data_IF_265527073588
#
_entry.id   IF_265527073588
#
_cell.length_a   1.000
_cell.length_b   1.000
_cell.length_c   1.000
_cell.angle_alpha   90.00
_cell.angle_beta   90.00
_cell.angle_gamma   90.00
#
_symmetry.space_group_name_H-M   'P 1'
#
loop_
_entity.id
_entity.type
_entity.pdbx_description
1 polymer ?
#
# COMPACT_ATOMS: atom_id res chain seq x y z
N UNK A 1 11.66 -21.10 0.83
CA UNK A 1 11.05 -20.76 0.20
C UNK A 1 10.00 -21.31 -0.77
N UNK A 2 9.07 -21.00 -0.99
CA UNK A 2 8.21 -21.77 -1.72
C UNK A 2 8.82 -22.08 -3.41
N UNK A 3 8.18 -23.07 -4.80
CA UNK A 3 8.75 -22.76 -5.69
C UNK A 3 8.58 -21.75 -6.35
N UNK A 4 6.84 -21.61 -6.34
CA UNK A 4 5.70 -20.19 -6.68
C UNK A 4 6.69 -18.99 -6.11
N UNK A 5 7.15 -18.99 -4.94
CA UNK A 5 7.46 -17.33 -4.67
C UNK A 5 8.97 -17.17 -5.45
N UNK A 6 9.82 -18.44 -5.66
CA UNK A 6 11.07 -17.96 -6.24
C UNK A 6 10.85 -17.75 -7.65
N UNK A 7 9.67 -18.24 -8.63
CA UNK A 7 9.48 -18.21 -10.21
C UNK A 7 8.96 -16.69 -10.32
N UNK A 8 7.88 -16.59 -9.59
CA UNK A 8 6.91 -15.06 -8.86
C UNK A 8 7.92 -13.89 -9.14
N UNK A 9 9.21 -14.24 -8.10
CA UNK A 9 10.07 -12.82 -7.78
C UNK A 9 10.89 -12.97 -8.80
N UNK A 10 11.38 -13.80 -9.83
CA UNK A 10 12.18 -13.53 -10.89
C UNK A 10 11.31 -13.34 -12.37
N UNK A 11 10.28 -13.69 -11.99
CA UNK A 11 9.04 -12.73 -13.45
C UNK A 11 9.07 -11.08 -12.68
N UNK A 12 8.97 -11.05 -11.59
CA UNK A 12 8.68 -9.72 -11.40
C UNK A 12 10.47 -8.87 -11.36
N UNK A 13 11.27 -9.92 -11.40
CA UNK A 13 12.42 -8.51 -11.05
C UNK A 13 12.62 -8.79 -13.10
N UNK A 14 12.42 -9.24 -13.70
CA UNK A 14 12.97 -9.46 -14.85
C UNK A 14 12.03 -9.16 -15.51
N UNK A 15 10.68 -8.32 -15.05
CA UNK A 15 9.38 -8.17 -15.67
C UNK A 15 9.72 -6.85 -16.64
N UNK A 16 8.35 -6.27 -16.89
CA UNK A 16 8.56 -4.95 -18.04
C UNK A 16 8.92 -4.00 -16.85
N UNK A 17 9.88 -3.08 -17.96
CA UNK A 17 10.73 -1.94 -17.63
C UNK A 17 10.34 -0.65 -17.81
N UNK A 18 9.40 -0.52 -18.79
CA UNK A 18 8.57 0.35 -18.80
C UNK A 18 9.25 1.77 -20.06
N UNK A 19 10.67 1.39 -20.43
CA UNK A 19 11.12 1.80 -21.34
C UNK A 19 12.09 3.75 -20.46
N UNK A 20 12.07 3.51 -19.46
CA UNK A 20 12.26 4.44 -18.14
C UNK A 20 14.12 4.28 -18.20
N UNK A 21 14.60 4.99 -17.85
CA UNK A 21 15.85 5.16 -17.92
C UNK A 21 16.54 5.23 -16.04
N UNK A 22 16.14 3.80 -15.75
CA UNK A 22 15.89 3.25 -14.72
C UNK A 22 16.60 2.07 -14.67
N UNK A 23 17.75 1.55 -13.81
CA UNK A 23 18.14 0.58 -13.90
C UNK A 23 17.74 -0.85 -13.18
N UNK A 24 18.27 -2.11 -13.71
CA UNK A 24 17.51 -3.59 -12.99
C UNK A 24 17.10 -3.31 -11.63
N UNK A 25 18.01 -2.70 -10.59
CA UNK A 25 18.29 -3.06 -9.21
C UNK A 25 16.80 -2.35 -8.43
N UNK A 26 15.90 -1.79 -9.82
CA UNK A 26 14.58 -0.82 -9.21
C UNK A 26 13.12 -2.06 -9.44
N UNK A 27 12.11 -2.31 -9.11
CA UNK A 27 10.90 -3.24 -9.48
C UNK A 27 10.01 -2.27 -9.52
N UNK A 28 9.69 -2.22 -10.79
CA UNK A 28 8.61 -1.85 -11.42
C UNK A 28 7.27 -2.26 -10.68
N UNK A 29 6.06 -2.01 -10.82
CA UNK A 29 4.49 -2.38 -10.79
C UNK A 29 4.22 -3.56 -12.00
N UNK A 30 4.24 -5.04 -11.29
CA UNK A 30 3.87 -5.82 -12.14
C UNK A 30 2.07 -6.04 -12.42
N UNK A 31 1.39 -5.09 -12.83
CA UNK A 31 -0.05 -4.79 -12.61
C UNK A 31 -0.70 -5.95 -13.60
N UNK A 32 -0.15 -6.92 -14.59
CA UNK A 32 -0.15 -8.32 -15.34
C UNK A 32 -0.80 -9.55 -14.24
N UNK A 33 -1.21 -9.25 -13.01
CA UNK A 33 -1.45 -10.00 -12.40
C UNK A 33 -0.50 -10.65 -11.23
N UNK A 34 0.69 -9.93 -10.33
CA UNK A 34 1.28 -9.55 -10.01
C UNK A 34 1.47 -8.65 -9.08
N UNK A 35 0.41 -7.85 -8.88
CA UNK A 35 0.26 -6.34 -8.43
C UNK A 35 -0.85 -6.49 -7.04
N UNK A 36 -1.44 -5.70 -6.56
CA UNK A 36 -2.12 -5.13 -5.62
C UNK A 36 -3.53 -5.18 -6.25
N UNK A 37 -2.73 -4.75 -8.00
CA UNK A 37 -3.93 -3.97 -8.49
C UNK A 37 -5.24 -5.57 -8.97
N UNK A 38 -4.36 -6.39 -8.33
CA UNK A 38 -5.09 -7.71 -8.85
C UNK A 38 -5.84 -8.22 -7.80
N UNK A 39 -5.88 -7.76 -6.76
CA UNK A 39 -6.50 -8.54 -5.30
C UNK A 39 -8.09 -7.92 -5.26
N UNK A 40 -8.48 -7.47 -5.44
CA UNK A 40 -10.07 -7.04 -5.43
C UNK A 40 -11.26 -8.06 -6.00
N UNK A 41 -10.06 -8.42 -7.48
CA UNK A 41 -10.37 -8.88 -8.64
C UNK A 41 -10.35 -10.63 -7.86
N UNK A 42 -9.70 -10.40 -7.70
CA UNK A 42 -9.31 -12.00 -7.19
C UNK A 42 -9.48 -12.53 -5.92
N UNK A 43 -10.31 -11.46 -4.97
CA UNK A 43 -11.03 -11.61 -3.97
C UNK A 43 -12.69 -12.07 -4.27
N UNK A 44 -13.09 -11.12 -5.50
CA UNK A 44 -14.86 -11.13 -6.17
C UNK A 44 -14.53 -12.82 -6.62
N UNK A 45 -13.27 -13.33 -7.25
CA UNK A 45 -13.19 -14.92 -7.84
C UNK A 45 -13.63 -15.63 -6.46
N UNK A 46 -12.89 -15.56 -5.44
CA UNK A 46 -12.43 -16.20 -4.14
C UNK A 46 -14.22 -16.40 -3.69
N UNK A 47 -14.77 -15.32 -3.80
CA UNK A 47 -16.05 -15.04 -3.06
C UNK A 47 -17.27 -15.50 -4.54
N UNK A 48 -16.87 -15.93 -5.00
CA UNK A 48 -17.79 -16.28 -6.22
C UNK A 48 -19.02 -15.09 -6.63
N UNK A 49 -18.29 -13.98 -6.41
CA UNK A 49 -19.17 -12.77 -6.97
C UNK A 49 -18.72 -12.59 -8.57
N UNK A 50 -19.34 -11.66 -9.34
CA UNK A 50 -18.97 -11.30 -10.83
C UNK A 50 -17.77 -10.45 -10.67
N UNK A 51 -16.90 -10.38 -11.73
CA UNK A 51 -15.74 -9.95 -11.51
C UNK A 51 -15.25 -8.45 -11.03
N UNK A 52 -14.70 -7.69 -10.90
CA UNK A 52 -14.55 -6.47 -10.10
C UNK A 52 -13.12 -5.85 -10.42
N UNK A 53 -12.52 -4.79 -10.78
CA UNK A 53 -11.67 -3.98 -11.07
C UNK A 53 -10.90 -4.41 -12.87
N UNK A 54 -9.41 -4.51 -12.66
CA UNK A 54 -8.92 -5.00 -13.56
C UNK A 54 -9.04 -5.99 -14.00
N UNK A 55 -8.23 -7.04 -12.95
CA UNK A 55 -7.97 -8.39 -13.52
C UNK A 55 -7.42 -8.84 -12.21
N UNK A 56 -7.66 -10.39 -12.20
CA UNK A 56 -7.34 -11.48 -10.84
C UNK A 56 -5.70 -11.17 -11.06
N UNK A 57 -4.80 -12.00 -9.64
CA UNK A 57 -3.62 -12.62 -9.96
C UNK A 57 -3.81 -14.17 -10.73
N UNK A 58 -2.33 -14.51 -10.80
CA UNK A 58 -2.21 -15.76 -11.91
C UNK A 58 -2.96 -16.77 -11.60
N UNK A 59 -3.13 -17.72 -12.25
CA UNK A 59 -4.13 -19.46 -12.18
C UNK A 59 -2.66 -19.78 -11.12
N UNK A 60 -1.52 -19.88 -11.37
CA UNK A 60 -0.65 -20.25 -10.07
C UNK A 60 -0.11 -19.97 -8.91
N UNK A 61 -1.03 -18.88 -8.24
CA UNK A 61 -1.43 -18.44 -7.31
C UNK A 61 -2.80 -18.62 -6.79
N UNK A 62 -3.78 -18.53 -8.00
CA UNK A 62 -5.11 -18.65 -7.33
C UNK A 62 -6.16 -20.42 -7.23
N UNK A 63 -5.73 -20.45 -8.25
CA UNK A 63 -5.98 -22.40 -8.37
C UNK A 63 -5.89 -23.39 -7.22
N UNK A 64 -4.44 -23.14 -6.81
CA UNK A 64 -4.60 -23.99 -5.39
C UNK A 64 -4.95 -23.57 -4.41
N UNK A 65 -5.73 -22.10 -4.39
CA UNK A 65 -6.38 -22.29 -3.25
C UNK A 65 -7.85 -22.72 -3.27
N UNK A 66 -8.44 -22.94 -4.33
CA UNK A 66 -9.50 -23.38 -4.60
C UNK A 66 -10.63 -22.54 -4.73
N UNK A 67 -12.00 -22.85 -3.92
CA UNK A 67 -13.12 -21.80 -3.32
C UNK A 67 -14.48 -22.10 -4.34
N UNK A 68 -15.55 -21.41 -4.04
CA UNK A 68 -16.20 -20.39 -3.28
C UNK A 68 -15.73 -20.72 -1.87
N UNK A 69 -15.42 -19.40 -1.27
CA UNK A 69 -15.68 -19.26 0.14
C UNK A 69 -16.78 -18.70 0.44
N UNK A 70 -16.99 -19.08 1.62
CA UNK A 70 -17.94 -18.06 2.21
C UNK A 70 -17.37 -16.57 2.79
N UNK A 71 -16.16 -17.00 3.47
CA UNK A 71 -15.43 -15.51 4.15
C UNK A 71 -14.10 -15.61 3.52
N UNK A 72 -13.66 -14.89 3.39
CA UNK A 72 -12.08 -13.73 3.25
C UNK A 72 -11.82 -13.22 4.00
N UNK A 73 -10.81 -13.24 3.98
CA UNK A 73 -10.61 -12.18 5.64
C UNK A 73 -9.27 -11.91 4.75
N UNK A 74 -8.89 -10.47 4.19
CA UNK A 74 -7.87 -9.56 4.11
C UNK A 74 -6.90 -9.07 5.36
N UNK A 75 -6.04 -9.51 5.88
CA UNK A 75 -5.39 -8.94 6.72
C UNK A 75 -4.00 -8.02 6.36
N UNK A 76 -4.23 -6.56 5.90
CA UNK A 76 -3.33 -5.72 5.80
C UNK A 76 -2.49 -5.27 6.76
N UNK A 77 -1.18 -5.49 6.50
CA UNK A 77 -0.06 -5.22 7.50
C UNK A 77 1.07 -4.08 6.81
N UNK A 78 0.18 -2.81 7.02
CA UNK A 78 1.17 -1.75 6.63
C UNK A 78 2.55 -1.97 7.15
N UNK A 79 3.07 -1.32 5.55
CA UNK A 79 4.62 -1.21 5.64
C UNK A 79 5.65 -3.17 6.05
N UNK A 80 4.86 -4.18 6.28
CA UNK A 80 5.29 -4.93 5.48
C UNK A 80 5.80 -5.65 4.61
N UNK A 81 6.59 -5.12 4.12
CA UNK A 81 7.56 -5.74 2.99
C UNK A 81 7.93 -7.29 3.05
N UNK A 82 7.87 -7.96 1.65
CA UNK A 82 8.10 -9.15 1.37
C UNK A 82 9.60 -9.69 1.95
N UNK A 83 10.67 -9.04 2.12
CA UNK A 83 11.85 -8.89 2.60
C UNK A 83 11.91 -8.81 4.11
N UNK A 84 10.91 -8.16 4.80
CA UNK A 84 11.07 -7.98 6.06
C UNK A 84 10.17 -8.90 6.55
N UNK A 85 9.04 -9.81 5.76
CA UNK A 85 8.36 -10.80 6.18
C UNK A 85 8.80 -11.73 6.15
N UNK A 86 9.63 -12.39 4.74
CA UNK A 86 10.65 -13.47 4.50
C UNK A 86 11.90 -13.67 5.95
N UNK A 87 12.15 -11.98 7.05
CA UNK A 87 12.99 -12.59 7.54
C UNK A 87 12.65 -12.88 9.15
N UNK A 88 11.68 -12.23 8.95
CA UNK A 88 10.26 -12.59 10.63
C UNK A 88 10.15 -14.01 10.07
N UNK A 89 9.65 -14.77 9.23
CA UNK A 89 9.22 -15.85 9.19
C UNK A 89 10.68 -16.99 9.85
N UNK A 90 11.97 -16.07 9.61
CA UNK A 90 13.07 -17.36 9.96
C UNK A 90 13.62 -16.63 11.46
N UNK A 91 13.33 -16.04 11.73
CA UNK A 91 13.40 -15.55 13.46
C UNK A 91 12.40 -15.96 13.95
N UNK A 92 11.60 -16.54 13.66
CA UNK A 92 10.64 -17.17 14.54
C UNK A 92 10.13 -18.07 13.69
N UNK A 93 10.83 -19.51 13.98
CA UNK A 93 10.44 -20.62 13.14
C UNK A 93 9.21 -21.39 13.84
N UNK A 94 8.87 -20.75 15.01
CA UNK A 94 7.48 -21.65 15.85
C UNK A 94 6.39 -20.61 15.59
N UNK A 95 6.68 -19.54 14.92
CA UNK A 95 5.35 -18.59 14.80
C UNK A 95 4.59 -19.29 13.70
N UNK A 96 3.09 -18.76 14.24
CA UNK A 96 2.17 -18.88 13.49
C UNK A 96 2.46 -19.32 12.18
N UNK A 97 2.50 -18.23 11.11
CA UNK A 97 3.07 -18.08 9.56
C UNK A 97 4.22 -19.03 9.21
N UNK A 98 5.03 -19.33 10.16
CA UNK A 98 6.18 -20.23 9.30
C UNK A 98 5.43 -21.95 9.49
N UNK A 99 4.93 -21.95 10.47
CA UNK A 99 4.80 -23.78 10.93
C UNK A 99 3.54 -23.64 9.80
N UNK A 100 2.72 -23.03 9.14
CA UNK A 100 1.60 -23.04 8.17
C UNK A 100 2.07 -22.54 6.91
N UNK A 101 3.16 -22.87 6.58
CA UNK A 101 4.04 -21.91 5.53
C UNK A 101 4.06 -23.13 4.28
N UNK A 102 3.54 -24.54 4.65
CA UNK A 102 3.59 -25.43 3.59
C UNK A 102 2.20 -25.80 3.30
N UNK A 103 1.63 -25.34 4.69
CA UNK A 103 -0.20 -25.12 4.08
C UNK A 103 -0.69 -23.97 3.16
N UNK A 104 0.11 -23.16 2.97
CA UNK A 104 -0.47 -21.75 2.49
C UNK A 104 0.11 -21.84 0.92
N UNK A 105 -0.44 -20.15 0.43
CA UNK A 105 0.26 -20.14 -1.08
C UNK A 105 1.25 -18.71 -0.42
N UNK A 106 2.50 -18.93 -0.68
CA UNK A 106 3.28 -17.88 -0.40
C UNK A 106 4.04 -17.19 -1.45
N UNK A 107 3.58 -15.89 -2.17
CA UNK A 107 4.32 -15.19 -3.23
C UNK A 107 4.55 -13.97 -2.87
N UNK A 108 5.84 -13.43 -3.46
CA UNK A 108 5.99 -11.74 -3.51
C UNK A 108 5.24 -11.38 -4.83
N UNK A 109 4.54 -10.18 -4.31
CA UNK A 109 3.78 -9.67 -5.52
C UNK A 109 4.29 -8.40 -5.43
N UNK A 110 4.10 -7.52 -6.26
CA UNK A 110 4.33 -5.74 -6.46
C UNK A 110 3.44 -4.81 -6.02
N UNK A 111 3.54 -4.17 -4.60
CA UNK A 111 3.15 -2.60 -4.46
C UNK A 111 2.70 -1.79 -5.81
N UNK A 112 2.10 -0.69 -5.53
CA UNK A 112 1.47 -0.19 -7.06
C UNK A 112 2.82 1.58 -6.99
N UNK A 113 2.78 2.14 -8.01
CA UNK A 113 4.04 3.29 -8.11
C UNK A 113 2.61 4.79 -7.56
N UNK A 114 2.93 5.35 -7.00
CA UNK A 114 4.03 5.15 -5.88
C UNK A 114 3.58 4.36 -4.90
N UNK A 115 4.30 3.85 -3.62
CA UNK A 115 4.96 2.51 -3.16
C UNK A 115 4.43 3.22 -1.44
N UNK A 116 2.89 3.46 -1.74
CA UNK A 116 2.43 4.63 -0.16
C UNK A 116 0.88 3.95 -0.16
N UNK A 117 0.84 4.00 1.12
CA UNK A 117 -0.53 3.85 2.09
C UNK A 117 -1.43 4.47 1.12
N UNK A 118 -1.76 5.27 0.82
CA UNK A 118 -3.17 6.48 0.32
C UNK A 118 -3.02 5.86 -1.71
N UNK A 119 -2.19 5.24 -2.26
CA UNK A 119 -2.30 5.02 -3.53
C UNK A 119 -2.47 3.75 -3.53
N UNK A 120 -2.10 2.57 -2.43
CA UNK A 120 -2.26 1.21 -2.22
C UNK A 120 -3.58 0.91 -2.11
N UNK A 121 -4.42 1.93 -0.72
CA UNK A 121 -5.39 1.81 -0.29
C UNK A 121 -6.43 2.15 -1.22
N UNK A 122 -5.76 2.59 -2.21
CA UNK A 122 -7.47 3.43 -3.14
C UNK A 122 -7.12 2.20 -4.37
N UNK A 123 -5.83 1.34 -4.65
CA UNK A 123 -6.16 0.27 -5.57
C UNK A 123 -6.65 -1.01 -5.05
N UNK A 124 -6.78 -0.98 -3.50
CA UNK A 124 -7.24 -2.18 -2.96
C UNK A 124 -8.48 -2.21 -2.80
N UNK A 125 -9.34 -0.57 -2.91
CA UNK A 125 -11.01 -0.56 -2.68
C UNK A 125 -11.31 -0.49 -4.44
N UNK A 126 -10.79 -0.39 -5.38
CA UNK A 126 -11.04 0.35 -6.79
C UNK A 126 -10.70 -0.71 -7.49
N UNK A 127 -9.94 -1.68 -7.20
CA UNK A 127 -9.32 -2.16 -8.71
C UNK A 127 -8.50 -2.15 -9.56
N UNK A 128 -8.13 -0.41 -9.64
CA UNK A 128 -7.44 0.23 -10.20
C UNK A 128 -5.64 0.82 -10.18
N UNK A 129 -5.05 0.67 -10.99
CA UNK A 129 -4.05 2.09 -10.48
C UNK A 129 -3.91 3.04 -10.09
N UNK A 130 -3.06 3.82 -9.55
CA UNK A 130 -2.41 5.12 -9.50
C UNK A 130 -3.28 6.26 -10.18
N UNK A 131 -3.07 6.14 -11.56
CA UNK A 131 -3.37 6.73 -12.63
C UNK A 131 -4.75 6.63 -13.55
N UNK A 132 -5.66 5.73 -12.80
CA UNK A 132 -7.19 5.43 -12.93
C UNK A 132 -7.58 5.99 -11.97
N UNK A 133 -7.28 5.87 -10.49
CA UNK A 133 -8.31 6.46 -9.75
C UNK A 133 -8.06 7.82 -8.91
N UNK A 134 -6.61 8.15 -9.45
CA UNK A 134 -6.25 9.61 -9.12
C UNK A 134 -5.48 9.85 -7.96
N UNK A 135 -5.37 8.99 -6.99
CA UNK A 135 -4.98 9.24 -5.74
C UNK A 135 -3.35 9.15 -5.66
N UNK A 136 -2.50 9.68 -6.04
CA UNK A 136 -1.20 9.48 -6.24
C UNK A 136 -0.04 10.43 -5.74
N UNK A 137 0.35 9.19 -4.31
CA UNK A 137 0.94 9.98 -2.64
C UNK A 137 0.54 10.07 -1.91
N UNK A 138 1.04 10.80 -1.25
CA UNK A 138 0.76 10.90 0.73
C UNK A 138 0.16 12.24 0.01
N UNK A 139 0.89 13.65 -0.29
CA UNK A 139 1.19 14.79 -0.64
C UNK A 139 0.84 14.97 -2.10
N UNK A 140 -0.16 15.32 -2.27
CA UNK A 140 -1.01 15.48 -4.17
C UNK A 140 -1.31 17.24 -4.03
N UNK A 141 -1.02 17.72 -5.25
CA UNK A 141 -1.34 19.02 -5.81
C UNK A 141 -2.59 18.57 -6.26
N UNK A 142 -3.55 19.18 -5.53
CA UNK A 142 -4.92 19.46 -6.35
C UNK A 142 -5.51 20.64 -6.69
N UNK A 143 -5.12 20.46 -8.22
CA UNK A 143 -5.29 21.79 -9.08
C UNK A 143 -6.75 22.54 -8.88
N UNK A 144 -7.35 21.74 -9.12
CA UNK A 144 -9.25 21.53 -8.64
C UNK A 144 -9.52 22.92 -7.65
N UNK A 145 -8.84 22.75 -6.61
CA UNK A 145 -8.49 23.50 -5.35
C UNK A 145 -7.69 24.24 -4.97
N UNK A 146 -6.79 24.56 -5.51
CA UNK A 146 -5.54 25.27 -5.81
C UNK A 146 -4.57 25.42 -4.37
N UNK A 147 -4.96 23.56 -3.68
CA UNK A 147 -4.30 23.41 -2.71
C UNK A 147 -3.49 22.08 -3.01
N UNK A 148 -2.16 22.01 -2.14
CA UNK A 148 -1.52 21.01 -1.63
C UNK A 148 -2.24 20.53 -0.49
N UNK A 149 -2.75 18.86 -0.91
CA UNK A 149 -3.88 18.27 -0.30
C UNK A 149 -2.83 16.74 0.44
N UNK A 150 -3.01 16.88 1.70
CA UNK A 150 -2.47 15.36 2.48
C UNK A 150 -4.19 14.23 2.61
N UNK A 151 -3.75 13.56 1.58
CA UNK A 151 -4.88 12.30 0.50
C UNK A 151 -4.99 11.14 2.35
N UNK A 152 -4.30 11.52 3.45
CA UNK A 152 -4.87 10.26 4.75
C UNK A 152 -5.84 11.22 5.33
N UNK A 153 -4.97 12.28 5.66
CA UNK A 153 -6.34 13.52 6.37
C UNK A 153 -7.33 13.82 5.80
N UNK A 154 -7.17 14.40 4.24
CA UNK A 154 -8.34 15.01 3.41
C UNK A 154 -8.34 16.57 4.16
N UNK A 155 -6.99 17.10 4.32
CA UNK A 155 -6.42 18.63 4.79
C UNK A 155 -5.57 19.32 3.78
N UNK A 156 -5.20 20.38 4.25
CA UNK A 156 -4.44 21.20 3.28
C UNK A 156 -2.34 20.26 3.83
N UNK A 157 -1.90 19.98 2.95
CA UNK A 157 -0.43 19.69 3.28
C UNK A 157 0.44 20.60 4.41
N UNK A 158 -0.24 21.90 3.95
CA UNK A 158 0.33 23.05 5.13
C UNK A 158 -0.07 23.35 6.45
N UNK A 159 -1.39 22.62 7.06
CA UNK A 159 -1.84 22.90 8.03
C UNK A 159 -2.10 21.49 8.61
N UNK A 160 -1.19 21.35 9.84
CA UNK A 160 -1.55 20.32 10.95
C UNK A 160 -2.59 20.29 11.24
N UNK A 161 -3.40 19.53 11.57
CA UNK A 161 -4.81 19.09 12.48
C UNK A 161 -5.57 19.45 12.00
N UNK A 162 -5.89 19.46 11.05
CA UNK A 162 -7.63 20.22 10.32
C UNK A 162 -7.63 19.02 9.46
N UNK A 163 -8.05 17.92 10.10
CA UNK A 163 -8.71 16.71 9.08
C UNK A 163 -10.12 16.93 8.90
N UNK A 164 -9.99 16.84 7.67
CA UNK A 164 -11.36 16.65 7.31
C UNK A 164 -11.26 18.71 6.68
N UNK A 165 -10.76 18.99 6.80
CA UNK A 165 -10.58 20.56 6.75
C UNK A 165 -10.76 21.17 5.15
N UNK A 166 -10.37 20.19 4.17
CA UNK A 166 -10.89 20.10 2.46
C UNK A 166 -12.33 19.95 2.63
N UNK A 167 -13.12 19.73 3.04
CA UNK A 167 -14.93 19.56 3.01
C UNK A 167 -14.90 21.83 3.03
N UNK A 168 -14.57 22.54 3.57
CA UNK A 168 -14.71 23.70 3.64
C UNK A 168 -14.30 24.70 2.12
N UNK A 169 -13.43 23.95 1.46
CA UNK A 169 -12.87 24.34 0.50
C UNK A 169 -14.00 23.46 -0.56
N UNK A 170 -15.38 23.01 -0.50
CA UNK A 170 -16.07 22.54 -1.20
C UNK A 170 -15.51 20.73 -1.77
N UNK A 171 -14.24 20.12 -1.19
CA UNK A 171 -13.94 18.82 -1.27
C UNK A 171 -15.17 17.88 -0.83
N UNK A 172 -15.64 16.80 -1.75
CA UNK A 172 -16.25 15.89 -1.14
C UNK A 172 -15.92 14.30 -1.49
N UNK A 173 -15.57 13.62 -0.48
CA UNK A 173 -14.93 12.35 -0.54
C UNK A 173 -15.38 11.78 -1.86
N UNK A 174 -16.89 11.83 -2.07
CA UNK A 174 -17.60 10.79 -2.44
C UNK A 174 -17.67 11.03 -4.29
N UNK A 175 -17.35 12.41 -4.10
CA UNK A 175 -17.47 12.23 -5.76
C UNK A 175 -15.80 12.82 -6.05
N UNK A 176 -14.75 12.95 -5.16
CA UNK A 176 -13.72 13.28 -5.43
C UNK A 176 -13.04 11.66 -6.43
N UNK A 177 -13.01 10.59 -5.45
CA UNK A 177 -12.93 9.18 -5.80
C UNK A 177 -14.28 8.85 -6.98
N UNK A 178 -14.36 9.05 -7.93
CA UNK A 178 -15.34 8.63 -9.18
C UNK A 178 -15.15 6.82 -9.70
N UNK A 179 -14.09 6.41 -9.13
CA UNK A 179 -14.00 4.98 -9.48
C UNK A 179 -14.43 4.13 -8.66
N UNK A 180 -15.62 3.11 -9.23
CA UNK A 180 -16.52 2.14 -8.57
C UNK A 180 -15.28 2.07 -7.69
N UNK A 181 -16.45 1.22 -6.46
CA UNK A 181 -15.51 0.66 -5.20
C UNK A 181 -16.03 -0.68 -4.92
N UNK A 182 -15.11 -1.19 -4.49
CA UNK A 182 -15.28 -2.98 -4.23
C UNK A 182 -16.60 -3.05 -2.71
N UNK A 183 -16.92 -1.94 -1.95
CA UNK A 183 -17.66 -2.49 -0.89
C UNK A 183 -19.11 -2.60 -1.87
N UNK A 184 -19.59 -1.43 -2.54
CA UNK A 184 -21.05 -1.30 -3.07
C UNK A 184 -21.13 -2.73 -3.77
N UNK A 185 -19.86 -2.45 -4.58
CA UNK A 185 -20.09 -4.01 -5.10
C UNK A 185 -20.13 -5.52 -4.67
N UNK A 186 -19.42 -5.70 -3.46
CA UNK A 186 -19.86 -6.97 -2.87
C UNK A 186 -21.34 -6.58 -2.41
N UNK A 187 -21.56 -5.40 -1.54
CA UNK A 187 -23.30 -5.46 -1.04
C UNK A 187 -23.93 -5.74 -2.37
N UNK A 188 -23.74 -5.54 -3.46
CA UNK A 188 -24.89 -5.53 -4.78
C UNK A 188 -24.88 -7.31 -4.92
N UNK A 189 -24.15 -8.02 -4.35
CA UNK A 189 -23.73 -9.46 -4.76
C UNK A 189 -24.04 -10.16 -3.36
N UNK A 190 -24.89 -9.30 -2.49
CA UNK A 190 -24.90 -10.62 -1.14
C UNK A 190 -23.92 -11.34 -0.43
N UNK A 191 -22.74 -10.19 -0.30
CA UNK A 191 -21.60 -10.31 0.47
C UNK A 191 -21.56 -9.31 1.18
N UNK A 192 -21.31 -9.08 2.71
CA UNK A 192 -21.03 -7.99 3.59
C UNK A 192 -19.73 -7.50 4.01
N UNK A 193 -19.12 -6.48 3.40
CA UNK A 193 -18.25 -6.01 3.38
C UNK A 193 -18.12 -5.15 4.58
N UNK A 194 -16.90 -6.01 5.80
CA UNK A 194 -16.87 -5.58 6.77
C UNK A 194 -15.44 -5.01 7.31
N UNK A 195 -14.91 -3.99 7.56
CA UNK A 195 -13.60 -3.56 8.24
C UNK A 195 -13.62 -3.43 9.37
N UNK A 196 -12.03 -3.92 10.18
CA UNK A 196 -11.62 -4.13 11.67
C UNK A 196 -10.46 -3.08 11.03
N UNK A 197 -10.82 -1.56 11.74
CA UNK A 197 -9.52 -0.52 11.94
C UNK A 197 -9.58 0.17 13.14
N UNK A 198 -8.23 0.82 13.69
CA UNK A 198 -8.19 1.29 14.63
C UNK A 198 -8.77 2.44 14.78
N UNK A 199 -9.38 2.82 15.95
CA UNK A 199 -10.41 3.98 16.20
C UNK A 199 -10.18 5.24 16.12
N UNK A 200 -8.78 5.41 15.85
CA UNK A 200 -8.10 6.89 15.86
C UNK A 200 -8.03 7.23 13.98
N UNK A 201 -8.30 6.02 13.26
CA UNK A 201 -8.33 6.10 11.85
C UNK A 201 -9.58 6.00 11.41
N UNK A 202 -10.60 5.24 11.98
CA UNK A 202 -11.85 5.07 11.38
C UNK A 202 -12.50 5.97 10.15
N UNK A 203 -12.47 7.14 11.12
CA UNK A 203 -12.73 8.30 10.12
C UNK A 203 -12.08 9.09 9.27
N UNK A 204 -10.54 9.22 9.25
CA UNK A 204 -10.23 9.67 8.27
C UNK A 204 -10.29 10.03 7.16
N UNK A 205 -10.01 10.86 6.33
CA UNK A 205 -10.54 11.38 5.07
C UNK A 205 -10.59 10.29 4.13
N UNK A 206 -9.05 9.71 4.00
CA UNK A 206 -9.05 8.26 3.46
C UNK A 206 -9.60 7.37 3.13
N UNK A 207 -10.10 6.91 5.03
CA UNK A 207 -11.28 5.75 5.32
C UNK A 207 -12.59 6.36 4.71
N UNK A 208 -13.34 7.61 4.80
CA UNK A 208 -14.67 8.06 4.26
C UNK A 208 -14.35 7.81 2.71
N UNK A 209 -13.45 7.94 1.88
CA UNK A 209 -13.55 8.08 0.59
C UNK A 209 -13.73 6.60 -0.10
N UNK A 210 -13.01 6.27 0.65
CA UNK A 210 -12.72 4.17 0.75
C UNK A 210 -13.65 3.34 1.02
N UNK A 211 -14.28 3.44 1.72
CA UNK A 211 -15.15 2.84 2.83
C UNK A 211 -16.49 2.82 2.67
N UNK A 212 -16.74 3.04 1.00
CA UNK A 212 -18.74 3.09 1.24
C UNK A 212 -19.51 1.94 1.15
N UNK A 213 -20.30 1.72 1.62
CA UNK A 213 -21.41 0.66 1.95
C UNK A 213 -20.85 -0.63 2.93
N UNK A 214 -19.66 0.06 3.25
CA UNK A 214 -18.26 -1.17 4.07
C UNK A 214 -18.92 -0.67 5.29
N UNK A 215 -19.15 -2.14 6.66
CA UNK A 215 -19.61 -2.02 7.81
C UNK A 215 -18.61 -1.81 8.73
N UNK A 216 -18.13 -0.73 9.49
CA UNK A 216 -17.06 -0.73 9.97
C UNK A 216 -16.99 -1.07 11.88
N UNK A 217 -16.24 -1.70 12.42
CA UNK A 217 -15.76 -2.68 13.51
C UNK A 217 -14.37 -2.00 13.82
N UNK A 218 -14.60 -0.51 14.97
CA UNK A 218 -13.35 -0.12 15.13
C UNK A 218 -13.02 -1.09 16.05
N UNK A 219 -11.10 -0.81 16.47
CA UNK A 219 -11.15 -1.58 17.47
C UNK A 219 -10.01 -0.75 18.25
N UNK A 220 -9.50 -0.70 19.93
CA UNK A 220 -8.84 -0.23 20.04
C UNK A 220 -6.86 -0.69 20.81
N UNK A 221 -6.56 -1.88 20.52
CA UNK A 221 -5.95 -3.07 20.43
C UNK A 221 -6.15 -4.18 20.02
N UNK A 222 -4.55 -4.50 19.63
CA UNK A 222 -4.57 -6.02 19.11
C UNK A 222 -5.49 -7.16 20.01
N UNK A 223 -5.52 -7.20 20.78
CA UNK A 223 -6.60 -8.19 21.84
C UNK A 223 -7.62 -8.24 21.46
N UNK A 224 -8.31 -6.56 21.80
CA UNK A 224 -9.73 -6.21 20.90
C UNK A 224 -9.63 -6.69 19.38
N UNK A 225 -9.27 -6.03 18.43
CA UNK A 225 -8.87 -7.02 17.52
C UNK A 225 -9.46 -8.18 16.88
N UNK A 226 -8.54 -9.32 17.96
CA UNK A 226 -8.38 -10.20 17.33
C UNK A 226 -9.42 -11.32 17.98
N UNK A 227 -10.22 -10.53 19.23
CA UNK A 227 -11.13 -10.90 19.96
C UNK A 227 -13.01 -10.77 19.33
N UNK A 228 -12.97 -9.39 18.77
CA UNK A 228 -14.03 -9.21 17.63
C UNK A 228 -14.04 -10.09 16.61
N UNK A 229 -12.65 -10.16 15.91
CA UNK A 229 -12.92 -10.87 15.08
C UNK A 229 -13.42 -11.91 14.76
N UNK A 230 -12.83 -12.54 16.16
CA UNK A 230 -13.48 -14.28 16.27
C UNK A 230 -15.01 -13.82 17.01
N UNK A 231 -15.46 -13.06 17.44
CA UNK A 231 -16.87 -13.18 17.56
C UNK A 231 -17.45 -12.80 16.40
N UNK A 232 -17.33 -12.14 15.84
CA UNK A 232 -17.83 -11.78 14.25
C UNK A 232 -18.18 -12.47 13.37
N UNK A 233 -17.30 -13.43 13.30
CA UNK A 233 -17.03 -14.59 12.56
C UNK A 233 -18.30 -15.90 13.23
N UNK A 234 -17.75 -16.33 14.31
CA UNK A 234 -18.70 -16.87 15.12
C UNK A 234 -20.20 -17.13 14.91
N UNK A 235 -21.00 -15.44 15.11
CA UNK A 235 -22.22 -15.00 14.99
C UNK A 235 -22.71 -14.90 13.71
N UNK A 236 -21.98 -15.03 12.76
CA UNK A 236 -22.30 -15.28 11.07
C UNK A 236 -21.59 -16.39 10.49
N UNK A 237 -21.86 -17.72 11.02
CA UNK A 237 -21.20 -18.60 10.62
C UNK A 237 -21.59 -19.02 9.10
N UNK A 238 -22.69 -18.93 8.66
CA UNK A 238 -23.24 -19.41 7.09
C UNK A 238 -22.88 -17.92 6.50
N UNK A 239 -22.88 -16.35 6.79
CA UNK A 239 -22.99 -15.36 6.23
C UNK A 239 -21.43 -14.95 5.04
N UNK A 240 -21.78 -15.06 4.05
CA UNK A 240 -20.78 -14.34 3.03
C UNK A 240 -20.51 -12.85 3.28
N UNK A 241 -18.84 -13.18 3.94
CA UNK A 241 -18.66 -11.61 4.33
C UNK A 241 -17.22 -11.50 3.59
N UNK A 242 -16.51 -10.21 3.44
CA UNK A 242 -15.17 -10.03 3.27
C UNK A 242 -15.14 -9.10 4.95
N UNK A 243 -13.69 -9.57 5.24
CA UNK A 243 -13.56 -8.86 6.61
C UNK A 243 -12.01 -8.37 6.03
N UNK A 244 -12.07 -6.72 5.98
CA UNK A 244 -11.06 -6.32 5.54
C UNK A 244 -9.88 -5.88 7.28
N UNK A 245 -9.00 -6.25 7.60
CA UNK A 245 -8.40 -6.06 8.67
C UNK A 245 -7.22 -5.14 8.53
N UNK A 246 -6.99 -4.05 9.02
CA UNK A 246 -6.11 -2.55 8.64
C UNK A 246 -4.99 -2.65 10.14
N UNK A 247 -3.69 -3.11 9.90
CA UNK A 247 -2.69 -2.82 11.16
C UNK A 247 -1.74 -2.02 10.56
N UNK A 248 -1.51 -0.96 11.57
CA UNK A 248 -0.61 0.05 10.82
C UNK A 248 0.07 -0.03 11.41
N UNK A 249 0.45 -0.98 12.83
CA UNK A 249 1.81 -0.55 13.85
C UNK A 249 3.49 -0.75 13.33
N UNK A 250 3.40 -1.94 12.70
CA UNK A 250 4.62 -1.70 11.62
C UNK A 250 4.88 -0.46 10.78
N UNK A 251 4.08 -0.23 10.29
CA UNK A 251 4.55 1.05 9.70
C UNK A 251 4.94 2.29 10.37
N UNK A 252 4.25 2.43 11.34
CA UNK A 252 4.30 3.44 12.37
C UNK A 252 6.58 3.23 13.20
N UNK A 253 6.08 1.93 13.60
CA UNK A 253 7.50 1.77 14.34
C UNK A 253 9.05 1.59 13.36
N UNK A 254 8.31 1.31 11.71
CA UNK A 254 9.38 1.52 10.75
C UNK A 254 9.81 3.29 10.69
N UNK A 255 9.08 4.11 10.54
CA UNK A 255 9.28 5.04 10.63
C UNK A 255 9.90 6.23 11.24
N UNK A 256 9.51 5.60 12.86
CA UNK A 256 10.53 5.81 14.24
C UNK A 256 12.20 5.25 14.07
N UNK A 257 12.18 4.05 13.78
CA UNK A 257 12.92 3.23 14.45
C UNK A 257 13.68 2.37 13.36
N UNK A 258 13.40 2.42 12.08
CA UNK A 258 13.78 1.34 10.82
C UNK A 258 13.54 -0.01 11.17
N UNK A 259 13.59 -0.54 10.04
CA UNK A 259 12.87 -2.15 9.55
C UNK A 259 14.06 -3.06 9.91
N UNK A 260 15.59 -2.23 10.65
CA UNK A 260 16.13 -3.28 11.38
C UNK A 260 16.15 -3.01 13.14
N UNK A 261 15.52 -2.55 13.44
CA UNK A 261 14.99 -2.47 15.24
C UNK A 261 14.45 -3.19 15.37
N UNK A 262 14.85 -3.96 16.82
CA UNK A 262 14.42 -5.39 17.75
C UNK A 262 12.53 -4.87 18.29
N UNK A 263 11.92 -3.92 17.43
CA UNK A 263 11.08 -3.39 18.00
C UNK A 263 9.89 -3.93 16.64
N UNK A 264 10.19 -3.82 15.69
CA UNK A 264 9.83 -4.57 14.80
C UNK A 264 9.15 -6.30 14.66
N UNK A 265 10.48 -7.13 15.11
CA UNK A 265 10.46 -8.38 15.56
C UNK A 265 9.42 -8.66 16.69
N UNK A 266 9.61 -7.58 17.59
CA UNK A 266 8.76 -7.69 18.66
C UNK A 266 7.35 -7.54 18.63
N UNK A 267 7.25 -6.25 18.12
CA UNK A 267 5.61 -6.08 17.71
C UNK A 267 5.08 -6.96 16.93
N UNK A 268 5.69 -7.83 15.30
CA UNK A 268 4.85 -9.11 14.78
C UNK A 268 5.07 -10.04 15.54
N UNK A 269 5.90 -10.44 16.53
CA UNK A 269 5.33 -11.57 17.38
C UNK A 269 4.59 -11.52 18.11
N UNK A 270 4.36 -10.59 19.24
CA UNK A 270 3.51 -10.64 19.78
C UNK A 270 1.78 -10.51 19.23
N UNK A 271 1.92 -9.37 17.92
CA UNK A 271 0.89 -9.46 17.04
C UNK A 271 -0.06 -10.87 16.62
N UNK A 272 1.05 -12.13 16.45
CA UNK A 272 1.12 -13.49 15.65
C UNK A 272 0.67 -14.22 16.69
N UNK A 273 0.80 -13.86 17.86
CA UNK A 273 0.82 -14.76 19.18
C UNK A 273 -1.08 -14.49 19.45
N UNK A 274 -1.19 -13.26 20.00
CA UNK A 274 -2.17 -12.70 20.19
C UNK A 274 -3.73 -13.27 18.77
N UNK A 275 -3.19 -13.20 17.92
CA UNK A 275 -3.99 -13.62 16.52
C UNK A 275 -4.14 -15.20 16.72
N UNK A 276 -3.15 -16.10 17.27
CA UNK A 276 -3.23 -17.31 17.26
C UNK A 276 -4.01 -17.79 18.95
N UNK A 277 -4.02 -17.00 19.74
CA UNK A 277 -4.58 -17.53 20.73
C UNK A 277 -6.20 -16.80 20.74
N UNK A 278 -6.45 -15.52 20.33
CA UNK A 278 -7.54 -15.11 20.55
C UNK A 278 -8.10 -14.55 19.32
N UNK A 279 -7.85 -15.29 18.56
CA UNK A 279 -8.30 -15.39 16.97
C UNK A 279 -8.54 -16.92 16.53
N UNK A 280 -7.52 -17.38 15.91
CA UNK A 280 -7.75 -18.54 15.83
C UNK A 280 -8.05 -19.57 16.29
N UNK A 281 -7.62 -19.81 17.57
CA UNK A 281 -8.02 -21.34 18.36
C UNK A 281 -9.51 -20.38 18.98
N UNK A 282 -10.64 -19.54 18.75
CA UNK A 282 -11.64 -19.18 19.27
C UNK A 282 -12.61 -19.07 18.18
N UNK A 283 -12.25 -18.94 16.41
CA UNK A 283 -13.17 -19.65 15.76
C UNK A 283 -13.27 -21.43 15.69
N UNK A 284 -14.81 -21.61 15.54
CA UNK A 284 -15.66 -22.32 15.32
C UNK A 284 -15.25 -23.72 14.40
N UNK A 285 -14.58 -24.91 14.21
CA UNK A 285 -14.57 -25.43 12.95
C UNK A 285 -15.29 -24.90 12.29
N UNK A 286 -16.30 -25.15 11.82
CA UNK A 286 -17.62 -24.82 10.56
C UNK A 286 -17.20 -23.38 10.25
N UNK A 287 -16.92 -23.06 10.68
CA UNK A 287 -16.61 -21.15 10.23
C UNK A 287 -15.13 -21.27 9.56
N UNK A 288 -13.97 -22.38 10.26
CA UNK A 288 -12.85 -22.42 9.65
C UNK A 288 -12.95 -23.07 8.25
N UNK A 289 -13.96 -24.13 7.88
CA UNK A 289 -13.43 -24.57 7.14
C UNK A 289 -14.07 -23.92 5.61
N UNK A 290 -15.26 -23.01 5.88
CA UNK A 290 -15.33 -21.94 3.88
C UNK A 290 -14.38 -21.15 4.31
N UNK A 291 -13.51 -20.56 5.08
CA UNK A 291 -12.89 -19.35 5.49
C UNK A 291 -11.64 -19.63 4.81
N UNK A 292 -11.20 -18.22 3.91
CA UNK A 292 -9.38 -17.98 4.14
C UNK A 292 -9.20 -16.82 4.36
N UNK A 293 -7.95 -16.65 4.77
CA UNK A 293 -7.14 -15.65 5.29
C UNK A 293 -6.10 -15.53 4.54
N UNK A 294 -5.96 -14.16 4.09
CA UNK A 294 -4.76 -13.70 3.15
C UNK A 294 -4.20 -12.80 4.25
N UNK A 295 -3.03 -12.96 4.56
CA UNK A 295 -2.21 -11.45 4.37
C UNK A 295 -1.45 -11.27 3.63
N UNK A 296 -1.56 -9.48 3.60
CA UNK A 296 -1.19 -8.68 2.52
C UNK A 296 -0.45 -7.70 3.24
N UNK A 297 0.51 -7.25 2.81
CA UNK A 297 1.12 -5.62 2.71
C UNK A 297 0.80 -4.80 1.27
N UNK A 298 0.69 -3.18 2.01
CA UNK A 298 0.42 -2.56 1.06
C UNK A 298 1.70 -1.83 0.41
N UNK A 299 2.40 -1.56 1.34
CA UNK A 299 4.26 -1.73 0.15
C UNK A 299 4.93 -1.84 1.32
N UNK A 300 6.48 -1.83 1.28
CA UNK A 300 7.41 -2.20 2.06
C UNK A 300 8.12 -0.84 2.82
N UNK A 301 9.14 -1.10 3.46
CA UNK A 301 9.62 0.44 3.95
C UNK A 301 11.10 0.03 3.69
N UNK A 302 11.99 1.14 4.13
CA UNK A 302 13.67 1.09 3.89
C UNK A 302 14.68 1.73 4.85
N UNK A 303 15.17 1.36 5.55
CA UNK A 303 16.10 2.40 5.94
C UNK A 303 16.58 3.59 6.11
N UNK A 304 16.23 4.89 6.00
CA UNK A 304 17.04 6.23 5.43
C UNK A 304 17.69 6.90 6.39
N UNK A 305 18.82 6.94 6.73
CA UNK A 305 19.60 7.86 8.23
C UNK A 305 19.43 9.06 8.05
N UNK A 306 19.51 9.62 8.66
CA UNK A 306 19.01 11.58 8.84
C UNK A 306 20.37 11.74 7.78
N UNK A 307 20.33 12.40 6.63
CA UNK A 307 21.14 13.22 6.11
C UNK A 307 21.40 14.83 6.02
N UNK A 308 21.82 15.53 6.22
CA UNK A 308 21.30 17.13 6.20
C UNK A 308 21.82 17.39 4.14
N UNK A 309 22.24 16.35 3.38
CA UNK A 309 22.77 16.94 2.14
C UNK A 309 20.96 16.48 1.24
N UNK A 310 20.03 15.94 2.00
CA UNK A 310 18.83 15.54 1.52
C UNK A 310 17.68 16.86 1.86
N UNK A 311 17.70 17.79 3.10
CA UNK A 311 17.39 18.84 3.10
C UNK A 311 16.73 19.58 2.06
N UNK A 312 15.59 19.95 1.28
CA UNK A 312 15.89 21.01 0.31
C UNK A 312 15.59 22.48 1.34
N UNK A 313 16.27 22.51 2.35
CA UNK A 313 16.02 24.01 2.62
C UNK A 313 17.43 23.98 2.68
N UNK A 314 18.46 23.28 2.61
CA UNK A 314 19.73 23.93 2.22
C UNK A 314 19.95 23.69 0.71
N UNK A 315 19.09 23.76 0.31
CA UNK A 315 19.32 23.65 -1.48
C UNK A 315 18.25 24.95 -2.11
N UNK A 316 18.64 26.34 -1.87
CA UNK A 316 17.96 27.74 -2.39
C UNK A 316 18.32 27.47 -3.76
N UNK A 317 18.93 27.24 -4.48
CA UNK A 317 18.64 27.66 -5.96
C UNK A 317 18.24 26.06 -6.34
N UNK A 318 17.94 25.18 -6.04
CA UNK A 318 16.99 24.21 -6.40
C UNK A 318 15.34 24.34 -6.25
N UNK A 319 15.28 25.52 -4.63
CA UNK A 319 13.38 25.74 -4.54
C UNK A 319 13.28 26.89 -5.84
N UNK A 320 14.59 27.50 -5.99
CA UNK A 320 14.45 28.65 -6.86
C UNK A 320 13.87 28.00 -8.34
N UNK A 321 14.17 27.14 -8.82
CA UNK A 321 13.70 26.45 -9.79
C UNK A 321 11.99 26.09 -9.90
N UNK A 322 11.50 26.16 -8.38
CA UNK A 322 10.19 25.58 -7.98
C UNK A 322 8.89 26.45 -8.32
N UNK A 323 7.75 25.88 -8.77
CA UNK A 323 6.83 26.87 -8.36
C UNK A 323 6.53 26.83 -6.88
N UNK A 324 6.53 25.63 -5.96
CA UNK A 324 5.89 24.97 -5.03
C UNK A 324 6.79 23.86 -5.08
N UNK A 325 6.37 23.31 -3.27
CA UNK A 325 7.80 22.73 -2.53
C UNK A 325 6.76 21.21 -3.75
N UNK A 326 7.89 19.98 -3.22
CA UNK A 326 7.63 18.96 -4.42
C UNK A 326 6.56 17.87 -3.11
N UNK A 327 5.71 17.29 -3.68
CA UNK A 327 5.06 16.37 -3.42
C UNK A 327 4.92 14.87 -3.74
N UNK A 328 4.01 14.16 -3.65
CA UNK A 328 3.88 13.16 -3.77
C UNK A 328 4.88 11.94 -1.99
N UNK A 329 6.31 11.42 -2.48
CA UNK A 329 6.90 10.93 -1.31
C UNK A 329 8.16 11.29 -1.62
N UNK A 330 8.88 11.42 -0.08
CA UNK A 330 10.19 11.51 0.16
C UNK A 330 11.15 10.59 -0.70
N UNK A 331 10.26 9.58 -1.28
CA UNK A 331 11.43 8.79 -2.04
C UNK A 331 11.26 8.63 -3.37
N UNK A 332 9.99 9.39 -3.63
CA UNK A 332 9.38 9.53 -5.28
C UNK A 332 8.58 10.95 -5.07
N UNK A 333 9.85 11.84 -5.31
CA UNK A 333 8.90 13.37 -5.71
C UNK A 333 8.29 13.83 -6.80
N UNK A 334 7.77 14.32 -6.76
CA UNK A 334 6.88 15.58 -8.37
C UNK A 334 7.87 16.53 -7.63
N UNK A 335 8.02 16.69 -8.87
CA UNK A 335 9.17 18.56 -8.82
C UNK A 335 8.06 19.34 -10.22
N UNK A 336 7.34 20.35 -9.89
CA UNK A 336 6.61 21.42 -10.33
C UNK A 336 7.83 22.74 -11.02
N UNK A 337 8.02 22.66 -12.28
CA UNK A 337 9.52 23.42 -12.45
C UNK A 337 8.94 24.77 -13.15
N UNK A 338 9.52 25.90 -13.08
CA UNK A 338 9.06 27.17 -13.34
C UNK A 338 9.82 27.21 -14.85
N UNK A 339 8.48 27.57 -15.33
CA UNK A 339 9.15 27.90 -17.15
C UNK A 339 10.72 28.17 -17.39
N UNK A 340 10.99 27.24 -18.48
CA UNK A 340 12.64 27.85 -18.66
C UNK A 340 13.51 26.99 -17.90
N UNK A 341 13.02 26.45 -16.31
CA UNK A 341 14.12 26.25 -15.61
C UNK A 341 14.32 24.66 -15.72
N UNK A 342 13.65 23.99 -16.43
CA UNK A 342 13.82 22.45 -16.18
C UNK A 342 15.46 21.81 -16.47
N UNK A 343 16.08 22.33 -17.74
CA UNK A 343 17.45 21.98 -17.46
C UNK A 343 18.55 22.76 -16.50
N UNK A 344 17.97 23.70 -15.90
CA UNK A 344 18.92 24.24 -14.51
C UNK A 344 18.68 23.12 -13.64
N UNK A 345 17.43 23.07 -13.21
CA UNK A 345 17.20 21.52 -12.09
C UNK A 345 17.68 20.53 -12.68
N UNK A 346 17.76 19.73 -13.95
CA UNK A 346 19.05 18.41 -14.64
C UNK A 346 19.78 18.37 -13.73
N UNK A 347 19.97 19.79 -14.09
CA UNK A 347 22.00 19.88 -14.09
C UNK A 347 22.29 20.28 -12.64
N UNK A 348 21.21 21.11 -11.68
CA UNK A 348 21.61 21.15 -10.35
C UNK A 348 21.46 19.46 -9.50
N UNK A 349 20.73 18.68 -10.49
CA UNK A 349 20.81 17.17 -9.58
C UNK A 349 21.89 16.34 -10.41
N UNK A 350 22.58 16.45 -11.11
CA UNK A 350 23.39 15.96 -11.76
C UNK A 350 24.78 15.71 -10.84
N UNK A 351 25.12 17.22 -10.99
CA UNK A 351 26.37 17.91 -9.76
C UNK A 351 26.17 17.81 -8.41
N UNK A 352 24.86 17.89 -7.76
CA UNK A 352 24.76 17.65 -6.17
C UNK A 352 24.30 16.10 -5.61
N UNK A 353 23.76 15.49 -6.78
CA UNK A 353 23.41 14.31 -6.49
C UNK A 353 23.16 13.05 -7.11
N UNK A 354 24.50 12.69 -7.97
CA UNK A 354 24.82 11.94 -9.34
C UNK A 354 24.39 10.76 -9.28
N UNK A 355 24.46 10.28 -8.24
CA UNK A 355 24.19 8.56 -8.03
C UNK A 355 22.97 8.63 -6.98
N UNK A 356 22.18 9.71 -6.79
CA UNK A 356 21.40 9.41 -5.47
C UNK A 356 19.88 8.99 -6.09
N UNK A 357 19.83 9.51 -7.33
CA UNK A 357 18.21 10.08 -7.66
C UNK A 357 18.15 9.54 -9.43
N UNK A 358 17.44 8.91 -10.00
CA UNK A 358 17.05 9.00 -11.21
C UNK A 358 15.89 10.18 -11.56
N UNK A 359 15.93 10.81 -12.47
CA UNK A 359 15.20 11.89 -12.99
C UNK A 359 13.94 11.43 -14.46
N UNK A 360 12.75 11.58 -14.31
CA UNK A 360 11.75 11.13 -15.34
C UNK A 360 11.56 11.75 -15.42
N UNK A 361 10.85 12.75 -16.54
CA UNK A 361 10.02 13.27 -17.08
C UNK A 361 8.76 12.67 -16.99
N UNK A 362 7.87 13.60 -16.47
CA UNK A 362 6.89 13.31 -15.62
C UNK A 362 5.43 12.83 -17.03
N UNK A 363 5.36 13.44 -18.88
CA UNK A 363 5.09 12.62 -19.50
C UNK A 363 5.33 11.54 -20.08
N UNK A 364 6.65 10.70 -19.52
CA UNK A 364 7.29 9.91 -20.55
C UNK A 364 7.05 8.53 -19.11
N UNK A 365 6.53 9.01 -17.91
CA UNK A 365 6.24 8.18 -16.57
C UNK A 365 5.11 7.53 -16.66
N UNK A 366 4.51 8.73 -17.07
CA UNK A 366 2.69 8.41 -17.05
C UNK A 366 2.66 7.54 -18.34
N UNK A 367 3.03 8.06 -19.81
CA UNK A 367 2.96 7.38 -21.07
C UNK A 367 3.14 5.56 -21.14
N UNK A 368 4.59 4.98 -20.05
CA UNK A 368 5.17 4.17 -20.00
C UNK A 368 4.04 2.79 -19.26
N UNK A 369 3.15 3.65 -18.55
CA UNK A 369 2.32 2.57 -17.64
C UNK A 369 2.38 2.40 -16.65
N UNK A 370 3.89 3.44 -15.99
CA UNK A 370 4.54 3.21 -14.44
C UNK A 370 3.91 3.26 -13.55
N UNK A 371 2.74 4.56 -13.77
CA UNK A 371 1.55 4.77 -12.56
C UNK A 371 0.31 4.12 -12.69
N UNK A 372 0.14 2.59 -13.95
CA UNK A 372 -1.05 2.48 -14.78
C UNK A 372 -1.36 3.20 -16.06
N UNK A 373 -1.52 1.67 -17.07
CA UNK A 373 -1.91 1.89 -18.23
C UNK A 373 -3.51 3.03 -18.59
N UNK A 374 -3.04 3.76 -19.70
CA UNK A 374 -4.44 4.69 -20.19
C UNK A 374 -5.83 3.57 -19.85
N UNK A 375 -6.93 4.32 -20.07
CA UNK A 375 -7.08 5.66 -19.74
C UNK A 375 -6.58 5.87 -18.56
N UNK A 376 -6.07 6.80 -18.56
CA UNK A 376 -6.09 7.71 -17.32
C UNK A 376 -7.09 8.73 -16.59
N UNK A 377 -7.11 9.08 -14.99
CA UNK A 377 -7.76 9.58 -15.07
C UNK A 377 -7.54 11.47 -15.23
N UNK A 378 -8.68 11.98 -15.19
CA UNK A 378 -9.28 13.45 -15.59
C UNK A 378 -7.55 13.67 -15.13
N UNK A 379 -6.85 15.21 -15.42
CA UNK A 379 -6.16 15.89 -14.21
C UNK A 379 -5.13 15.11 -13.83
N UNK A 380 -4.78 13.70 -14.08
CA UNK A 380 -3.77 13.10 -13.00
C UNK A 380 -2.39 13.72 -13.67
N UNK A 381 -1.82 14.23 -14.79
CA UNK A 381 -0.86 15.15 -15.36
C UNK A 381 -0.80 16.05 -14.48
N UNK A 382 -1.85 16.94 -14.03
CA UNK A 382 -1.76 18.13 -13.21
C UNK A 382 -1.00 18.12 -12.03
N UNK A 383 -1.49 16.29 -11.58
CA UNK A 383 -0.46 15.73 -9.98
C UNK A 383 0.82 15.30 -9.96
N UNK A 384 1.42 15.07 -10.95
CA UNK A 384 2.20 14.59 -11.35
C UNK A 384 3.44 15.43 -11.75
N UNK A 385 3.70 16.98 -12.02
CA UNK A 385 4.28 17.82 -11.89
C UNK A 385 5.11 17.41 -13.37
N UNK A 386 6.78 17.97 -13.66
CA UNK A 386 7.10 18.25 -14.33
C UNK A 386 8.37 17.18 -14.80
N UNK A 387 8.85 16.78 -13.41
CA UNK A 387 9.87 15.81 -13.00
C UNK A 387 9.61 15.34 -11.96
N UNK A 388 10.28 13.63 -12.05
CA UNK A 388 10.16 12.94 -10.69
C UNK A 388 11.43 12.04 -10.38
N UNK A 389 11.48 12.40 -9.62
CA UNK A 389 12.44 12.01 -8.74
C UNK A 389 12.47 10.96 -7.77
N UNK A 390 12.99 9.92 -8.60
CA UNK A 390 13.19 8.67 -7.59
C UNK A 390 14.59 8.09 -7.00
N UNK A 391 14.07 7.56 -5.77
CA UNK A 391 15.36 7.60 -4.89
C UNK A 391 16.10 6.23 -5.14
N UNK A 392 17.51 6.51 -5.65
CA UNK A 392 18.08 5.28 -4.95
C UNK A 392 19.08 4.95 -3.81
N UNK A 393 19.39 3.66 -3.51
CA UNK A 393 19.85 3.15 -2.02
C UNK A 393 18.91 3.97 -1.05
N UNK A 394 19.62 4.57 0.12
CA UNK A 394 18.46 5.27 1.01
C UNK A 394 18.67 6.91 1.04
N UNK A 395 18.57 7.61 -0.27
CA UNK A 395 18.18 8.74 -1.01
C UNK A 395 16.68 8.89 -0.58
N UNK A 396 16.54 10.28 0.19
CA UNK A 396 15.64 10.69 -0.02
C UNK A 396 15.84 12.02 0.07
N UNK A 397 14.46 12.69 -0.18
CA UNK A 397 14.33 14.51 0.01
C UNK A 397 13.38 14.64 0.98
N UNK A 398 13.78 15.76 1.52
CA UNK A 398 12.78 16.22 3.15
C UNK A 398 12.52 17.76 2.45
N UNK A 399 11.34 17.93 2.63
CA UNK A 399 10.83 19.39 2.09
C UNK A 399 10.01 19.88 3.47
N UNK A 400 9.67 19.29 4.19
CA UNK A 400 8.58 19.82 5.60
C UNK A 400 9.19 20.59 6.32
N UNK A 401 8.55 21.84 6.72
CA UNK A 401 8.98 22.80 7.73
C UNK A 401 8.88 22.15 9.20
N UNK A 402 9.77 20.92 9.36
CA UNK A 402 10.03 20.48 10.71
C UNK A 402 11.05 19.67 10.55
N UNK A 403 11.65 19.44 11.62
CA UNK A 403 12.92 18.61 12.08
C UNK A 403 12.51 17.32 11.68
N UNK A 404 13.62 16.60 10.41
CA UNK A 404 13.45 15.04 10.23
C UNK A 404 14.03 14.34 11.39
N UNK A 405 12.76 13.79 11.87
CA UNK A 405 12.71 12.04 13.06
C UNK A 405 12.53 11.23 12.32
N UNK A 406 12.23 10.86 11.00
CA UNK A 406 11.89 9.76 10.21
C UNK A 406 13.00 8.81 10.00
N UNK A 407 13.00 7.59 10.12
CA UNK A 407 14.53 6.14 9.95
C UNK A 407 14.07 5.49 9.12
N UNK A 408 12.82 5.39 8.52
CA UNK A 408 12.77 4.70 8.03
C UNK A 408 11.62 5.46 6.72
N UNK A 409 11.20 4.80 5.53
CA UNK A 409 10.89 5.43 4.39
C UNK A 409 10.25 4.75 3.37
N UNK A 410 9.15 5.03 2.86
CA UNK A 410 9.06 4.44 1.78
C UNK A 410 8.13 5.36 0.68
N UNK A 411 7.99 4.58 -0.71
CA UNK A 411 7.10 5.64 -2.24
C UNK A 411 8.26 5.30 -3.18
N UNK A 412 9.11 4.83 -3.30
CA UNK A 412 9.93 4.28 -4.19
C UNK A 412 9.61 3.06 -5.18
N UNK A 413 10.87 2.74 -5.73
CA UNK A 413 11.12 1.55 -6.22
C UNK A 413 12.00 0.75 -5.60
N UNK A 414 12.47 0.77 -4.65
CA UNK A 414 13.54 -0.38 -4.08
C UNK A 414 12.39 -1.62 -3.74
N UNK A 415 13.51 -2.53 -4.09
CA UNK A 415 13.05 -4.18 -3.83
C UNK A 415 12.07 -4.05 -2.24
N UNK A 416 12.79 -3.61 -1.65
CA UNK A 416 12.48 -3.34 0.07
C UNK A 416 10.93 -2.26 0.32
N UNK A 417 11.03 -1.49 -0.78
CA UNK A 417 9.15 -0.61 -0.80
C UNK A 417 8.77 -1.64 -1.61
N UNK A 418 8.79 -1.95 -2.69
CA UNK A 418 8.11 -2.88 -3.70
C UNK A 418 7.09 -4.28 -3.76
N UNK A 419 7.88 -4.87 -3.10
CA UNK A 419 7.71 -6.20 -3.26
C UNK A 419 6.81 -6.27 -1.78
N UNK A 420 6.06 -7.22 -1.81
CA UNK A 420 4.95 -6.99 -0.95
C UNK A 420 4.58 -8.58 -0.59
N UNK A 421 4.33 -9.29 0.70
CA UNK A 421 4.20 -10.54 0.62
C UNK A 421 2.45 -10.84 0.07
N UNK A 422 2.03 -11.57 -0.06
CA UNK A 422 0.89 -12.79 -0.54
C UNK A 422 1.00 -13.76 0.35
N UNK A 423 0.35 -13.92 1.82
CA UNK A 423 0.22 -15.46 1.80
C UNK A 423 -1.22 -15.80 2.24
N UNK A 424 -1.33 -16.67 1.57
CA UNK A 424 -3.12 -17.49 1.29
C UNK A 424 -3.22 -18.54 2.02
N UNK A 425 -3.78 -18.49 3.16
CA UNK A 425 -4.50 -19.69 3.90
C UNK A 425 -5.49 -19.99 3.69
N UNK A 426 -6.15 -21.08 3.62
CA UNK A 426 -7.58 -21.93 3.80
C UNK A 426 -7.30 -22.61 5.36
N UNK A 427 -8.24 -21.55 6.08
CA UNK A 427 -8.36 -22.18 7.42
C UNK A 427 -8.35 -23.63 8.16
N UNK A 428 -9.14 -24.45 6.96
CA UNK A 428 -9.71 -25.73 7.18
C UNK A 428 -8.23 -26.12 7.19
N UNK A 429 -6.97 -25.63 6.52
CA UNK A 429 -5.84 -26.22 6.92
C UNK A 429 -4.82 -26.06 7.71
N UNK A 430 -5.37 -25.11 8.75
CA UNK A 430 -4.59 -24.39 9.76
C UNK A 430 -3.78 -25.76 10.62
N UNK A 431 -2.40 -25.62 11.24
CA UNK A 431 -1.88 -26.20 12.18
C UNK A 431 -1.57 -24.71 13.42
N UNK A 432 -2.46 -25.44 14.65
CA UNK A 432 -2.30 -24.67 15.85
C UNK A 432 -1.38 -25.61 16.91
N UNK A 433 -0.75 -24.46 17.86
CA UNK A 433 0.15 -24.61 18.46
C UNK A 433 -0.50 -25.33 19.78
#
# INVERSE_FOLDING_TARGET
>A
MQRISLDNLDRIKNGKRYDLPINNQMIFPYYEGLSLVNIPGSIAKLLGTPAFGRSVLEDSILDPLGGPYNKVILMLVDALGFNLFNRLLRHDEKSFWQRNLKNAIFSPITSVCPSTTASALTTLWTGQPPARHGIIGYEMWAKEFGMLINNIGHSAATSKGDTGGLKRSGFDPYTFLDTPLFGPHLRAHGVTPTTFIHRSIAHSGLSVMQMRDVDIHTFVDEADLCLSLAHQLNHTPNAREYLYVYYSDVDTLMHHYSDEDERILLQFEFFSHLFEEAFLKKISPAVADNTLLILLADHGSMTTPDNPRFNLANHPDLLDCLVMQPTCEHRLAFFFVRPGRLQTLKDYFARTWPDEFYLLEADQALESGLFGNAPHKKRIRDRVGDVIAVSKGNAYLWWADKPNLMAGRHGGLSPDEMLVPFYALPLKRVELS
#
